data_IF_681694962068
#
_entry.id   IF_681694962068
#
_cell.length_a   1.000
_cell.length_b   1.000
_cell.length_c   1.000
_cell.angle_alpha   90.00
_cell.angle_beta   90.00
_cell.angle_gamma   90.00
#
_symmetry.space_group_name_H-M   'P 1'
#
loop_
_entity.id
_entity.type
_entity.pdbx_description
1 polymer ?
#
# COMPACT_ATOMS: atom_id res chain seq x y z
N UNK A 1 -10.86 9.96 9.77
CA UNK A 1 -10.36 9.47 8.68
C UNK A 1 -9.29 8.38 9.17
N UNK A 2 -9.65 6.83 9.61
CA UNK A 2 -8.01 6.33 9.95
C UNK A 2 -7.21 6.15 8.97
N UNK A 3 -6.00 6.96 9.14
CA UNK A 3 -5.03 7.20 8.86
C UNK A 3 -4.06 5.45 8.20
N UNK A 4 -4.33 4.73 9.49
CA UNK A 4 -3.98 2.68 8.77
C UNK A 4 -4.94 2.70 7.81
N UNK A 5 -5.81 2.54 7.89
CA UNK A 5 -7.14 1.88 6.63
C UNK A 5 -6.71 2.81 5.51
N UNK A 6 -6.27 4.25 5.71
CA UNK A 6 -6.87 4.22 4.17
C UNK A 6 -5.41 3.84 3.32
N UNK A 7 -3.95 4.23 4.46
CA UNK A 7 -2.82 3.35 3.68
C UNK A 7 -3.01 2.59 3.20
N UNK A 8 -3.70 1.43 4.36
CA UNK A 8 -3.49 0.15 3.52
C UNK A 8 -4.63 0.08 2.28
N UNK A 9 -5.81 1.07 2.17
CA UNK A 9 -6.58 1.07 0.75
C UNK A 9 -5.86 1.14 -0.37
N UNK A 10 -5.19 2.66 -0.02
CA UNK A 10 -4.27 3.02 -1.29
C UNK A 10 -3.93 1.70 -1.62
N UNK A 11 -2.53 1.61 -0.70
CA UNK A 11 -1.27 0.40 -1.01
C UNK A 11 -1.99 -1.12 -1.88
N UNK A 12 -3.02 -1.34 -1.51
CA UNK A 12 -3.88 -2.56 -2.34
C UNK A 12 -4.18 -2.09 -3.32
N UNK A 13 -4.74 -0.68 -3.76
CA UNK A 13 -5.52 -0.19 -5.20
C UNK A 13 -4.13 -0.09 -6.10
N UNK A 14 -3.49 0.85 -5.83
CA UNK A 14 -2.04 0.94 -6.38
C UNK A 14 -1.30 -0.39 -6.80
N UNK A 15 -1.29 -1.22 -5.69
CA UNK A 15 -0.11 -2.50 -6.26
C UNK A 15 -0.86 -2.74 -7.71
N UNK A 16 -2.01 -2.67 -8.27
CA UNK A 16 -2.35 -3.27 -9.71
C UNK A 16 -1.73 -2.33 -10.85
N UNK A 17 -1.48 -0.75 -10.04
CA UNK A 17 -0.76 -0.37 -11.43
C UNK A 17 0.62 -0.59 -11.57
N UNK A 18 1.14 -1.38 -10.59
CA UNK A 18 2.47 -1.97 -10.77
C UNK A 18 2.28 -3.17 -11.70
N UNK A 19 1.54 -3.76 -12.11
CA UNK A 19 1.26 -4.96 -12.64
C UNK A 19 1.17 -4.71 -14.24
N UNK A 20 0.94 -3.58 -14.38
CA UNK A 20 0.96 -3.21 -15.71
C UNK A 20 -0.42 -4.46 -16.20
N UNK A 21 -0.32 -4.44 -17.49
CA UNK A 21 -1.64 -5.29 -18.28
C UNK A 21 -1.51 -5.67 -19.83
N UNK A 22 -2.05 -6.53 -20.57
CA UNK A 22 -1.75 -6.95 -21.72
C UNK A 22 -2.95 -7.72 -22.22
N UNK A 23 -3.09 -7.79 -23.11
CA UNK A 23 -3.78 -8.67 -24.37
C UNK A 23 -3.32 -10.21 -24.86
N UNK A 24 -4.42 -11.24 -24.66
CA UNK A 24 -3.83 -12.39 -24.44
C UNK A 24 -4.75 -13.28 -25.65
N UNK A 25 -4.20 -13.47 -27.02
CA UNK A 25 -5.49 -14.86 -27.40
C UNK A 25 -5.77 -15.56 -26.61
N UNK A 26 -7.31 -15.62 -27.03
CA UNK A 26 -8.06 -16.24 -26.27
C UNK A 26 -7.60 -17.98 -26.57
N UNK A 27 -7.88 -19.11 -25.58
CA UNK A 27 -7.52 -20.39 -25.43
C UNK A 27 -8.14 -21.11 -26.81
N UNK A 28 -6.91 -21.77 -27.49
CA UNK A 28 -7.10 -22.59 -28.66
C UNK A 28 -6.89 -21.68 -29.70
N UNK A 29 -6.89 -20.51 -29.88
CA UNK A 29 -6.93 -19.31 -31.19
C UNK A 29 -5.52 -18.99 -31.23
N UNK A 30 -5.04 -18.88 -32.49
CA UNK A 30 -3.87 -18.94 -33.16
C UNK A 30 -3.70 -17.53 -33.03
N UNK A 31 -2.44 -17.03 -32.55
CA UNK A 31 -1.64 -16.20 -32.14
C UNK A 31 -1.99 -15.04 -33.96
N UNK A 32 -1.64 -15.71 -34.69
CA UNK A 32 -1.73 -14.63 -35.72
C UNK A 32 -2.74 -14.24 -36.57
N UNK A 33 -3.94 -15.32 -35.93
CA UNK A 33 -5.50 -14.85 -36.41
C UNK A 33 -6.23 -13.85 -35.52
N UNK A 34 -5.55 -13.67 -33.80
CA UNK A 34 -5.44 -12.98 -32.76
C UNK A 34 -4.74 -11.21 -33.40
N UNK A 35 -3.80 -11.00 -34.20
CA UNK A 35 -2.60 -10.63 -34.19
C UNK A 35 -3.69 -8.92 -34.24
N UNK A 36 -4.69 -8.99 -35.47
CA UNK A 36 -5.00 -7.60 -36.01
C UNK A 36 -6.21 -6.72 -34.48
N UNK A 37 -6.69 -8.05 -33.78
CA UNK A 37 -7.34 -7.45 -32.85
C UNK A 37 -6.38 -7.17 -31.91
N UNK A 38 -5.71 -7.45 -31.64
CA UNK A 38 -4.83 -7.29 -30.65
C UNK A 38 -4.14 -5.70 -30.80
N UNK A 39 -3.90 -5.43 -31.88
CA UNK A 39 -3.45 -4.23 -32.28
C UNK A 39 -3.97 -3.08 -31.88
N UNK A 40 -5.54 -3.44 -32.46
CA UNK A 40 -6.84 -2.65 -32.11
C UNK A 40 -6.95 -2.33 -30.74
N UNK A 41 -6.94 -3.60 -30.29
CA UNK A 41 -7.29 -3.43 -28.65
C UNK A 41 -6.36 -2.66 -27.72
N UNK A 42 -5.33 -2.52 -28.12
CA UNK A 42 -3.90 -1.76 -27.75
C UNK A 42 -3.84 -0.48 -27.94
N UNK A 43 -4.49 -0.29 -29.34
CA UNK A 43 -5.05 0.84 -29.57
C UNK A 43 -5.79 2.01 -29.06
N UNK A 44 -7.15 1.16 -28.73
CA UNK A 44 -8.69 1.39 -28.32
C UNK A 44 -8.14 1.59 -26.70
N UNK A 45 -7.39 0.61 -26.01
CA UNK A 45 -7.10 0.80 -24.09
C UNK A 45 -5.71 2.19 -23.91
N UNK A 46 -4.89 2.10 -24.47
CA UNK A 46 -4.18 3.45 -24.88
C UNK A 46 -4.60 4.59 -25.13
N UNK A 47 -5.70 4.55 -26.01
CA UNK A 47 -6.47 5.82 -26.29
C UNK A 47 -7.21 6.31 -25.29
N UNK A 48 -7.44 5.54 -23.74
CA UNK A 48 -8.22 5.97 -23.41
C UNK A 48 -7.24 6.93 -22.13
N UNK A 49 -7.46 8.18 -21.44
CA UNK A 49 -6.89 9.37 -21.06
C UNK A 49 -7.12 9.18 -19.49
N UNK A 50 -7.38 8.55 -18.76
CA UNK A 50 -7.82 7.87 -17.66
C UNK A 50 -7.99 6.79 -17.05
N UNK A 51 -6.94 5.44 -17.79
CA UNK A 51 -7.38 4.00 -18.24
C UNK A 51 -6.90 3.73 -16.38
N UNK A 52 -5.61 3.97 -16.00
CA UNK A 52 -4.94 4.02 -14.41
C UNK A 52 -5.63 4.13 -13.43
N UNK A 53 -6.14 5.51 -13.41
CA UNK A 53 -7.18 5.88 -12.76
C UNK A 53 -8.29 4.93 -12.80
N UNK A 54 -8.98 4.56 -13.87
CA UNK A 54 -10.34 3.34 -13.73
C UNK A 54 -9.63 2.38 -12.67
N UNK A 55 -8.49 1.64 -13.00
CA UNK A 55 -8.24 0.16 -12.71
C UNK A 55 -8.04 0.62 -10.68
N UNK A 56 -7.19 1.72 -10.73
CA UNK A 56 -7.40 1.83 -9.05
C UNK A 56 -8.34 2.66 -8.64
N UNK A 57 -9.91 2.59 -9.02
CA UNK A 57 -10.91 2.72 -8.71
C UNK A 57 -11.75 1.80 -8.59
N UNK A 58 -11.32 0.64 -9.45
CA UNK A 58 -11.89 -0.45 -9.29
C UNK A 58 -11.37 -1.32 -8.32
N UNK A 59 -10.15 -0.97 -7.85
CA UNK A 59 -9.58 -1.61 -7.47
C UNK A 59 -10.21 -1.29 -5.53
N UNK A 60 -10.67 -0.37 -5.64
CA UNK A 60 -11.62 -0.06 -3.96
C UNK A 60 -12.69 -1.15 -3.96
N UNK A 61 -13.14 -2.14 -5.18
CA UNK A 61 -13.95 -2.77 -4.74
C UNK A 61 -13.59 -4.13 -3.81
N UNK A 62 -12.26 -4.32 -3.35
CA UNK A 62 -12.00 -5.00 -2.24
C UNK A 62 -12.21 -4.59 -1.01
N UNK A 63 -12.28 -3.37 -0.36
CA UNK A 63 -12.77 -2.89 0.38
C UNK A 63 -14.27 -2.32 0.78
N UNK A 64 -15.09 -1.83 -0.19
CA UNK A 64 -16.36 -1.75 -0.20
C UNK A 64 -17.79 -2.95 -0.87
N UNK A 65 -16.74 -4.32 -1.16
CA UNK A 65 -17.81 -5.39 -1.95
C UNK A 65 -18.06 -4.62 -3.33
N UNK A 66 -18.18 -3.82 -3.97
CA UNK A 66 -18.13 -3.00 -5.22
C UNK A 66 -17.58 -1.84 -5.91
N UNK A 67 -17.12 -2.01 -7.03
CA UNK A 67 -16.74 -0.57 -7.64
C UNK A 67 -17.96 -0.39 -9.11
N UNK A 68 -17.78 1.01 -9.60
CA UNK A 68 -18.37 0.73 -11.31
C UNK A 68 -17.81 1.68 -11.67
N UNK A 69 -17.38 1.82 -12.95
CA UNK A 69 -16.83 2.86 -13.58
C UNK A 69 -18.26 2.68 -14.95
N UNK A 70 -18.25 3.83 -15.62
CA UNK A 70 -19.16 4.20 -16.96
C UNK A 70 -18.25 4.54 -17.91
N UNK A 71 -18.09 4.16 -18.93
CA UNK A 71 -16.99 3.78 -19.91
C UNK A 71 -17.81 5.25 -21.56
N UNK A 72 -17.52 6.58 -21.33
CA UNK A 72 -17.25 7.43 -22.17
C UNK A 72 -17.29 7.14 -23.84
N UNK A 73 -18.34 6.60 -24.26
CA UNK A 73 -18.51 6.37 -25.49
C UNK A 73 -18.36 6.99 -26.97
N UNK A 74 -17.68 7.19 -27.92
CA UNK A 74 -18.38 8.09 -29.32
C UNK A 74 -18.96 7.57 -30.11
N UNK A 75 -19.40 8.31 -30.88
CA UNK A 75 -20.36 7.50 -31.90
C UNK A 75 -19.93 6.39 -32.23
N UNK A 76 -18.78 6.02 -32.66
CA UNK A 76 -18.34 4.87 -33.10
C UNK A 76 -18.17 4.23 -32.13
N UNK A 77 -18.03 4.12 -31.04
CA UNK A 77 -17.54 3.05 -29.75
C UNK A 77 -16.27 3.14 -29.21
N UNK A 78 -15.25 4.57 -30.12
CA UNK A 78 -14.12 4.50 -28.80
C UNK A 78 -14.25 4.82 -27.54
N UNK A 79 -13.50 4.73 -26.76
CA UNK A 79 -13.70 5.45 -25.73
C UNK A 79 -12.60 6.17 -25.18
N UNK A 80 -12.59 7.47 -24.90
CA UNK A 80 -11.75 8.19 -25.00
C UNK A 80 -12.00 8.68 -22.98
N UNK A 81 -12.75 8.43 -22.04
CA UNK A 81 -12.64 8.52 -20.63
C UNK A 81 -13.54 7.80 -20.14
N UNK A 82 -13.13 7.23 -18.99
CA UNK A 82 -13.87 6.34 -18.35
C UNK A 82 -14.23 6.88 -16.99
N UNK A 83 -15.44 7.32 -16.71
CA UNK A 83 -16.28 7.84 -15.46
C UNK A 83 -16.12 7.25 -13.86
N UNK A 84 -15.26 7.38 -13.03
CA UNK A 84 -15.39 6.54 -11.79
C UNK A 84 -16.24 7.14 -11.03
N UNK A 85 -17.15 6.07 -10.84
CA UNK A 85 -18.15 6.38 -9.86
C UNK A 85 -18.34 5.91 -8.88
N UNK A 86 -18.72 7.41 -7.87
CA UNK A 86 -19.04 6.96 -6.35
C UNK A 86 -19.99 6.02 -6.16
N UNK A 87 -19.37 5.04 -5.11
CA UNK A 87 -20.27 3.97 -4.72
C UNK A 87 -21.05 4.33 -3.66
N UNK A 88 -21.61 5.38 -3.39
CA UNK A 88 -22.56 6.28 -2.63
C UNK A 88 -23.83 6.47 -3.50
N UNK A 89 -23.95 6.19 -4.32
CA UNK A 89 -24.93 6.55 -5.47
C UNK A 89 -25.57 5.42 -6.18
N UNK A 90 -25.12 4.14 -5.62
CA UNK A 90 -25.88 3.04 -5.98
C UNK A 90 -26.06 2.03 -4.48
N UNK A 91 -27.41 1.34 -4.78
CA UNK A 91 -28.07 0.86 -4.75
C UNK A 91 -28.48 -0.96 -5.23
N UNK A 92 -28.06 -1.75 -4.38
CA UNK A 92 -28.18 -3.29 -4.90
C UNK A 92 -29.62 -4.09 -4.15
N UNK A 93 -30.37 -4.21 -5.05
CA UNK A 93 -31.48 -5.40 -4.37
C UNK A 93 -31.04 -6.52 -4.20
N UNK A 94 -30.96 -6.95 -2.27
CA UNK A 94 -30.78 -8.30 -2.51
C UNK A 94 -31.17 -9.07 -2.78
N UNK A 95 -32.44 -9.57 -3.64
CA UNK A 95 -32.61 -10.38 -4.01
C UNK A 95 -32.30 -10.81 -5.48
N UNK A 96 -32.47 -9.72 -5.93
CA UNK A 96 -32.99 -9.39 -7.87
C UNK A 96 -31.32 -9.18 -8.03
N UNK A 97 -30.27 -9.02 -7.35
CA UNK A 97 -28.89 -8.34 -7.30
C UNK A 97 -28.66 -7.34 -8.28
N UNK A 98 -29.73 -7.26 -8.77
CA UNK A 98 -29.72 -6.10 -9.59
C UNK A 98 -29.27 -4.43 -9.35
N UNK A 99 -28.55 -3.96 -10.05
CA UNK A 99 -28.25 -2.75 -9.49
C UNK A 99 -29.30 -1.29 -10.00
N UNK A 100 -29.37 -0.34 -9.20
CA UNK A 100 -30.14 0.97 -9.55
C UNK A 100 -29.46 2.51 -8.87
N UNK A 101 -29.43 3.55 -9.61
CA UNK A 101 -28.92 4.48 -9.71
C UNK A 101 -29.55 5.27 -8.56
N UNK A 102 -28.60 5.61 -7.55
CA UNK A 102 -29.49 6.90 -6.49
C UNK A 102 -28.32 7.90 -6.38
N UNK A 103 -29.17 9.29 -7.29
CA UNK A 103 -28.35 10.23 -7.52
C UNK A 103 -28.09 11.21 -6.38
N UNK A 104 -29.41 11.16 -5.33
CA UNK A 104 -28.72 11.97 -4.23
C UNK A 104 -28.54 10.87 -3.54
N UNK A 105 -27.91 9.91 -3.07
CA UNK A 105 -27.36 9.07 -2.34
C UNK A 105 -28.19 9.17 -1.17
N UNK A 106 -29.38 8.90 -1.10
CA UNK A 106 -30.59 8.83 0.11
C UNK A 106 -31.00 7.22 0.78
N UNK A 107 -30.40 7.58 2.06
CA UNK A 107 -31.32 6.26 2.43
C UNK A 107 -32.21 6.00 2.63
N UNK A 108 -33.36 6.64 2.31
CA UNK A 108 -34.68 7.01 3.01
C UNK A 108 -35.53 6.20 1.10
N UNK A 109 -35.05 6.14 0.40
CA UNK A 109 -35.92 5.53 -1.25
C UNK A 109 -35.81 4.46 -0.96
N UNK A 110 -37.08 4.12 -1.66
CA UNK A 110 -37.61 2.50 -1.79
C UNK A 110 -36.78 2.36 -3.20
N UNK A 111 -36.07 0.96 -3.14
CA UNK A 111 -35.49 0.69 -4.27
C UNK A 111 -36.36 0.42 -5.93
N UNK A 112 -37.39 0.35 -5.70
CA UNK A 112 -38.63 0.57 -6.49
C UNK A 112 -38.23 1.90 -7.28
N UNK A 113 -37.92 2.95 -6.55
CA UNK A 113 -38.14 4.40 -7.21
C UNK A 113 -36.97 4.48 -7.71
N UNK A 114 -36.21 4.02 -7.76
CA UNK A 114 -34.76 4.48 -8.41
C UNK A 114 -34.66 3.66 -9.65
N UNK A 115 -34.05 4.54 -11.01
CA UNK A 115 -33.65 4.45 -12.28
C UNK A 115 -32.67 3.08 -11.74
N UNK A 116 -33.21 1.89 -12.83
CA UNK A 116 -32.70 0.44 -13.18
C UNK A 116 -31.37 0.73 -13.71
N UNK A 117 -30.24 0.03 -13.35
CA UNK A 117 -29.03 0.21 -14.37
C UNK A 117 -29.15 -0.79 -15.02
N UNK A 118 -29.64 -0.80 -16.74
CA UNK A 118 -29.26 -2.11 -17.62
C UNK A 118 -27.47 -2.75 -17.57
N UNK A 119 -27.87 -4.07 -17.52
CA UNK A 119 -26.75 -4.87 -18.05
C UNK A 119 -25.82 -4.96 -18.98
N UNK A 120 -24.38 -4.44 -18.52
CA UNK A 120 -23.48 -4.20 -19.69
C UNK A 120 -23.22 -2.77 -20.20
N UNK A 121 -24.02 -1.82 -19.17
CA UNK A 121 -23.94 -0.70 -19.36
C UNK A 121 -22.45 0.08 -18.50
N UNK A 122 -22.24 -0.74 -17.69
CA UNK A 122 -21.04 0.03 -16.74
C UNK A 122 -20.31 -1.23 -16.68
N UNK A 123 -18.65 -0.87 -16.12
CA UNK A 123 -18.11 -1.90 -15.90
C UNK A 123 -17.89 -2.03 -14.25
N UNK A 124 -18.10 -3.33 -14.33
CA UNK A 124 -18.77 -3.52 -12.57
C UNK A 124 -17.56 -4.27 -11.88
N UNK A 125 -17.01 -4.32 -10.55
CA UNK A 125 -16.69 -5.17 -9.98
C UNK A 125 -17.32 -5.34 -8.61
N UNK A 126 -18.12 -7.00 -8.18
CA UNK A 126 -18.88 -7.27 -7.53
C UNK A 126 -17.66 -7.95 -6.61
N UNK A 127 -18.07 -8.43 -5.24
CA UNK A 127 -17.06 -9.06 -4.46
C UNK A 127 -18.11 -9.77 -2.91
N UNK A 128 -17.83 -10.88 -3.11
CA UNK A 128 -19.28 -11.55 -2.05
C UNK A 128 -18.51 -11.30 -0.43
N UNK A 129 -17.12 -10.88 -0.22
CA UNK A 129 -16.71 -10.61 1.10
C UNK A 129 -15.71 -9.08 0.79
N UNK A 130 -16.41 -8.29 1.40
CA UNK A 130 -15.79 -6.57 1.70
C UNK A 130 -15.50 -6.50 2.84
N UNK A 131 -13.77 -5.79 2.70
CA UNK A 131 -13.23 -5.67 4.03
C UNK A 131 -13.92 -4.53 5.29
N UNK A 132 -14.83 -3.64 4.48
CA UNK A 132 -15.55 -2.48 5.29
C UNK A 132 -16.40 -3.77 6.27
N UNK A 133 -16.86 -4.74 6.20
CA UNK A 133 -17.81 -4.96 7.48
C UNK A 133 -16.91 -5.61 8.24
N UNK A 134 -16.10 -6.03 8.31
CA UNK A 134 -15.19 -6.89 9.26
C UNK A 134 -14.23 -5.72 9.90
N UNK A 135 -14.07 -4.39 9.17
CA UNK A 135 -13.21 -3.83 10.12
C UNK A 135 -13.83 -2.44 10.57
N UNK A 136 -15.28 -2.51 10.74
CA UNK A 136 -16.11 -1.47 11.13
C UNK A 136 -15.66 -1.67 12.33
N UNK A 137 -16.21 -3.11 13.08
CA UNK A 137 -16.03 -3.21 14.80
C UNK A 137 -14.69 -2.55 15.13
N UNK A 138 -13.52 -3.19 14.43
CA UNK A 138 -11.81 -2.92 14.51
C UNK A 138 -11.52 -0.98 15.05
N UNK A 139 -12.27 -0.55 13.82
CA UNK A 139 -12.66 0.62 13.21
C UNK A 139 -13.15 2.15 14.50
N UNK A 140 -14.34 1.26 14.92
CA UNK A 140 -15.00 1.81 16.35
C UNK A 140 -14.02 1.86 17.51
N UNK A 141 -13.74 0.74 17.55
CA UNK A 141 -12.90 0.44 18.95
C UNK A 141 -11.67 0.92 18.87
N UNK A 142 -11.03 1.15 17.94
CA UNK A 142 -9.49 1.65 17.85
C UNK A 142 -10.32 3.63 18.11
N UNK A 143 -11.18 3.84 17.67
CA UNK A 143 -11.55 5.22 17.73
C UNK A 143 -12.27 5.82 18.83
N UNK A 144 -12.88 4.44 19.68
CA UNK A 144 -13.23 4.69 21.03
C UNK A 144 -11.96 4.95 21.52
N UNK A 145 -11.02 4.17 21.94
CA UNK A 145 -9.82 3.95 22.82
C UNK A 145 -8.87 5.18 22.70
N UNK A 146 -8.94 5.92 21.35
CA UNK A 146 -7.94 7.07 21.22
C UNK A 146 -8.44 7.83 22.04
N UNK A 147 -10.08 8.69 21.63
CA UNK A 147 -10.70 9.36 22.29
C UNK A 147 -10.75 9.29 23.86
N UNK A 148 -10.88 7.70 24.16
CA UNK A 148 -10.70 8.06 25.81
C UNK A 148 -9.31 8.17 26.39
N UNK A 149 -8.13 7.70 25.51
CA UNK A 149 -6.83 7.95 25.71
C UNK A 149 -6.55 9.70 25.52
N UNK A 150 -6.99 10.36 24.49
CA UNK A 150 -6.93 11.88 25.01
C UNK A 150 -7.47 12.38 25.78
N UNK A 151 -8.44 11.87 26.11
CA UNK A 151 -9.44 12.10 27.92
C UNK A 151 -8.26 11.53 29.37
N UNK A 152 -7.16 10.56 29.21
CA UNK A 152 -6.64 10.09 29.84
C UNK A 152 -5.66 11.06 29.96
N UNK A 153 -5.21 11.18 29.08
CA UNK A 153 -4.11 12.39 28.54
C UNK A 153 -4.28 13.96 29.37
N UNK A 154 -5.35 14.67 29.25
CA UNK A 154 -6.12 15.53 29.64
C UNK A 154 -6.05 15.33 31.02
N UNK A 155 -6.65 14.37 31.84
CA UNK A 155 -6.59 14.00 33.45
C UNK A 155 -5.30 14.12 33.85
N UNK A 156 -4.09 13.30 33.39
CA UNK A 156 -3.44 13.08 34.26
C UNK A 156 -1.77 13.44 33.43
N UNK A 157 -2.02 14.31 32.58
CA UNK A 157 -0.98 15.07 31.75
C UNK A 157 -0.66 16.15 32.94
N UNK A 158 -1.66 16.55 33.21
CA UNK A 158 -1.57 17.37 34.73
C UNK A 158 -2.34 16.74 35.70
N UNK A 159 -1.10 16.44 36.80
CA UNK A 159 -1.48 15.72 37.84
C UNK A 159 -2.59 16.13 38.29
N UNK A 160 -3.71 16.28 38.74
CA UNK A 160 -5.13 16.80 39.63
C UNK A 160 -4.30 16.90 41.26
N UNK A 161 -4.52 18.71 41.15
CA UNK A 161 -3.74 19.54 43.04
C UNK A 161 -4.97 19.40 43.75
N UNK A 162 -4.53 18.59 44.68
CA UNK A 162 -5.47 18.36 45.57
C UNK A 162 -4.99 19.13 46.65
N UNK A 163 -5.82 20.20 47.59
CA UNK A 163 -5.35 20.93 48.20
C UNK A 163 -6.61 20.83 49.25
N UNK A 164 -5.34 20.53 50.71
CA UNK A 164 -6.10 20.21 51.75
C UNK A 164 -6.03 21.33 52.55
N UNK A 165 -7.55 22.08 53.17
CA UNK A 165 -7.29 23.37 53.88
C UNK A 165 -7.14 22.78 55.21
N UNK A 166 -6.54 24.24 56.10
CA UNK A 166 -6.76 23.98 57.30
C UNK A 166 -8.45 23.87 57.95
N UNK A 167 -8.40 23.21 59.22
CA UNK A 167 -9.44 22.98 60.27
C UNK A 167 -9.74 24.29 60.60
N UNK A 168 -10.81 24.59 60.11
CA UNK A 168 -12.24 26.37 60.55
C UNK A 168 -12.04 27.10 59.09
N UNK A 169 -11.29 27.09 57.81
CA UNK A 169 -11.49 27.52 56.61
C UNK A 169 -13.15 28.06 56.44
N UNK A 170 -13.17 29.00 56.28
CA UNK A 170 -13.63 30.17 56.44
C UNK A 170 -14.70 29.61 54.26
N UNK A 171 -15.82 30.08 53.86
CA UNK A 171 -16.64 29.96 52.74
C UNK A 171 -15.82 30.48 51.16
N UNK A 172 -14.93 31.88 52.14
CA UNK A 172 -14.77 32.83 51.50
C UNK A 172 -13.50 32.37 51.19
N UNK A 173 -12.79 31.42 51.81
CA UNK A 173 -11.51 31.31 51.73
C UNK A 173 -11.08 29.75 51.14
N UNK A 174 -12.73 29.20 50.87
CA UNK A 174 -12.71 27.76 50.45
C UNK A 174 -12.43 28.37 48.76
N UNK A 175 -12.98 29.04 48.12
CA UNK A 175 -12.88 30.02 47.00
C UNK A 175 -11.40 30.42 46.87
N UNK A 176 -10.60 30.94 47.35
CA UNK A 176 -9.72 31.13 47.46
C UNK A 176 -8.36 30.25 47.17
N UNK A 177 -9.22 28.85 47.61
CA UNK A 177 -8.02 27.53 47.14
C UNK A 177 -8.21 27.10 46.80
N UNK A 178 -9.73 26.75 45.60
CA UNK A 178 -9.91 26.95 44.43
C UNK A 178 -9.22 27.14 43.66
N UNK A 179 -9.15 28.75 43.74
CA UNK A 179 -8.77 29.50 42.41
C UNK A 179 -7.37 29.17 42.47
N UNK A 180 -6.22 28.69 43.90
CA UNK A 180 -5.03 28.11 44.32
C UNK A 180 -4.56 27.18 43.59
N UNK A 181 -5.64 26.00 43.78
CA UNK A 181 -5.55 24.38 42.78
C UNK A 181 -5.38 24.81 41.40
N UNK A 182 -6.22 25.64 40.61
CA UNK A 182 -5.86 25.86 39.60
C UNK A 182 -5.15 26.54 38.98
N UNK A 183 -4.40 27.84 39.54
CA UNK A 183 -3.12 28.18 39.62
C UNK A 183 -1.96 27.08 39.87
N UNK A 184 -1.75 26.32 40.61
CA UNK A 184 -1.16 25.62 40.90
C UNK A 184 -0.86 24.21 40.06
N UNK A 185 -2.08 24.10 39.58
CA UNK A 185 -2.54 23.33 37.93
C UNK A 185 -1.78 23.51 36.61
N UNK A 186 -2.19 25.00 36.78
CA UNK A 186 -2.00 25.17 35.47
C UNK A 186 -0.11 25.72 35.31
N UNK A 187 0.28 26.46 36.42
CA UNK A 187 1.46 27.29 36.29
C UNK A 187 2.96 26.36 37.43
N UNK A 188 2.23 25.14 37.99
CA UNK A 188 3.22 24.26 38.47
C UNK A 188 3.92 24.98 39.92
N UNK A 189 3.45 26.17 40.14
CA UNK A 189 3.98 26.77 41.07
C UNK A 189 3.23 27.82 41.81
N UNK A 190 2.91 27.66 43.28
CA UNK A 190 2.01 28.58 43.98
C UNK A 190 2.57 28.83 45.26
N UNK A 191 2.04 30.14 46.18
CA UNK A 191 1.96 30.30 47.24
C UNK A 191 0.94 29.72 48.22
N UNK A 192 0.77 28.50 49.10
CA UNK A 192 -0.53 28.18 49.91
C UNK A 192 -0.21 29.38 51.14
N UNK A 193 -1.28 29.33 52.40
CA UNK A 193 -1.51 29.50 53.62
C UNK A 193 -1.04 28.07 54.21
N UNK A 194 -0.43 29.14 55.59
CA UNK A 194 0.36 28.47 56.50
C UNK A 194 -0.78 26.78 56.68
N UNK A 195 -0.50 25.86 57.36
CA UNK A 195 -1.30 24.86 57.36
C UNK A 195 -1.88 23.94 56.26
N UNK A 196 -2.10 24.63 55.16
CA UNK A 196 -2.33 23.69 53.95
C UNK A 196 -1.03 22.79 53.48
N UNK A 197 -1.24 21.96 52.51
CA UNK A 197 -1.03 20.51 51.96
C UNK A 197 -1.19 20.48 50.78
N UNK A 198 -0.43 20.38 49.31
CA UNK A 198 -0.59 20.49 48.70
C UNK A 198 0.07 18.64 48.36
N UNK A 199 -1.02 17.64 47.51
CA UNK A 199 -0.98 16.40 47.02
C UNK A 199 -1.13 16.22 45.70
N UNK A 200 -0.42 15.71 44.74
CA UNK A 200 -0.74 15.38 43.66
C UNK A 200 -0.82 13.93 43.53
N UNK A 201 -2.38 13.29 42.64
CA UNK A 201 -2.40 12.01 42.69
C UNK A 201 -1.75 11.85 41.82
N UNK A 202 -0.60 11.06 42.19
CA UNK A 202 0.74 10.43 41.34
C UNK A 202 0.56 8.96 41.18
N UNK A 203 -0.94 8.47 41.60
CA UNK A 203 -1.40 7.43 41.68
C UNK A 203 -1.09 5.95 39.90
N UNK A 204 -1.71 7.08 39.05
CA UNK A 204 -1.67 6.63 37.94
C UNK A 204 -0.17 6.10 36.85
N UNK A 205 1.13 5.60 37.77
CA UNK A 205 2.53 5.05 37.01
C UNK A 205 2.08 3.71 36.99
N UNK A 206 1.07 3.14 36.26
CA UNK A 206 0.85 2.23 35.13
C UNK A 206 1.36 2.36 34.12
N UNK A 207 1.59 0.91 33.30
CA UNK A 207 1.99 1.04 31.94
C UNK A 207 0.90 1.81 31.34
N UNK A 208 0.52 2.20 30.22
CA UNK A 208 -0.17 3.15 29.01
C UNK A 208 -0.44 1.82 28.93
N UNK A 209 -2.17 1.64 29.38
CA UNK A 209 -3.27 0.37 28.76
C UNK A 209 -3.50 0.66 27.02
N UNK A 210 -3.64 1.72 26.76
CA UNK A 210 -4.11 2.27 25.49
C UNK A 210 -3.04 1.97 24.38
N UNK A 211 -2.20 2.46 24.96
CA UNK A 211 -0.77 1.71 23.21
C UNK A 211 -0.73 0.60 22.95
N UNK A 212 -0.66 -0.76 23.84
CA UNK A 212 -0.47 -1.78 23.54
C UNK A 212 -2.18 -2.63 22.79
N UNK A 213 -3.17 -1.65 23.26
CA UNK A 213 -4.49 -2.08 22.50
C UNK A 213 -4.78 -1.63 21.11
N UNK A 214 -4.52 -0.37 21.07
CA UNK A 214 -4.63 0.51 19.58
C UNK A 214 -3.24 -0.16 18.57
N UNK A 215 -2.27 -0.27 19.09
CA UNK A 215 -1.25 -1.06 18.17
C UNK A 215 -1.76 -2.53 17.92
N UNK A 216 -2.42 -3.42 18.58
CA UNK A 216 -3.15 -4.49 18.42
C UNK A 216 -4.37 -4.39 17.19
N UNK A 217 -5.48 -3.32 17.40
CA UNK A 217 -6.01 -3.19 16.28
C UNK A 217 -5.58 -2.28 14.93
N UNK A 218 -4.28 -1.63 15.00
CA UNK A 218 -3.53 -1.53 13.91
C UNK A 218 -3.28 -2.81 13.17
N UNK A 219 -2.89 -3.91 13.81
CA UNK A 219 -2.20 -5.27 13.20
C UNK A 219 -2.74 -5.56 12.89
N UNK A 220 -4.34 -5.55 13.19
CA UNK A 220 -5.28 -6.13 12.55
C UNK A 220 -6.24 -5.90 11.75
N UNK A 221 -6.44 -4.13 11.62
CA UNK A 221 -6.54 -3.86 9.84
C UNK A 221 -5.48 -4.34 8.99
N UNK A 222 -4.48 -3.95 9.78
CA UNK A 222 -3.34 -4.44 8.45
C UNK A 222 -3.47 -5.81 7.97
N UNK A 223 -3.33 -7.27 9.24
CA UNK A 223 -4.01 -8.57 8.19
C UNK A 223 -4.70 -8.49 7.19
N UNK A 224 -6.08 -7.85 8.10
CA UNK A 224 -7.28 -8.00 7.37
C UNK A 224 -7.08 -7.52 5.66
N UNK A 225 -6.55 -6.91 5.84
CA UNK A 225 -6.12 -5.11 4.15
C UNK A 225 -4.81 -6.16 3.08
N UNK A 226 -3.83 -6.38 4.21
CA UNK A 226 -2.73 -6.99 3.20
C UNK A 226 -2.38 -8.74 3.16
N UNK A 227 -3.39 -9.46 4.02
CA UNK A 227 -2.49 -11.27 4.53
C UNK A 227 -1.31 -11.29 5.74
N UNK A 228 -0.59 -9.57 5.90
CA UNK A 228 0.94 -9.89 7.06
C UNK A 228 0.60 -8.64 7.05
N UNK A 229 1.63 -8.96 8.60
CA UNK A 229 2.33 -6.88 9.38
C UNK A 229 3.35 -6.45 8.94
N UNK A 230 4.32 -7.53 8.06
CA UNK A 230 5.86 -7.33 7.85
C UNK A 230 5.63 -6.10 6.50
N UNK A 231 4.92 -6.34 5.40
CA UNK A 231 4.46 -5.69 4.40
C UNK A 231 4.22 -4.05 4.57
N UNK A 232 3.96 -3.90 5.59
CA UNK A 232 2.93 -2.29 6.23
C UNK A 232 3.96 -2.09 7.38
N UNK A 233 4.32 -2.83 8.70
CA UNK A 233 4.67 -2.68 9.52
C UNK A 233 5.71 -3.29 10.16
N UNK A 234 6.99 -2.43 10.21
CA UNK A 234 8.23 -2.94 10.54
C UNK A 234 8.40 -3.52 12.20
N UNK A 235 8.42 -5.06 12.16
CA UNK A 235 8.51 -5.80 13.55
C UNK A 235 10.56 -5.68 13.22
N UNK A 236 10.59 -5.04 14.80
CA UNK A 236 11.83 -5.40 14.73
C UNK A 236 12.22 -7.24 14.99
N UNK A 237 13.26 -7.71 14.44
CA UNK A 237 13.27 -9.12 14.49
C UNK A 237 12.66 -10.56 13.78
N UNK A 238 11.56 -9.87 12.52
CA UNK A 238 11.17 -10.53 11.75
C UNK A 238 12.51 -11.36 10.63
N UNK A 239 13.03 -12.46 10.89
CA UNK A 239 13.67 -12.61 9.69
C UNK A 239 13.15 -13.17 8.81
N UNK A 240 14.22 -12.87 7.25
CA UNK A 240 14.21 -12.88 6.15
C UNK A 240 12.84 -13.92 5.51
N UNK A 241 13.08 -15.20 6.10
CA UNK A 241 11.90 -16.55 6.17
C UNK A 241 10.86 -15.99 6.54
N UNK A 242 10.35 -15.20 7.39
CA UNK A 242 9.04 -14.78 7.16
C UNK A 242 8.83 -13.57 6.93
N UNK A 243 9.34 -12.87 6.36
CA UNK A 243 9.09 -11.44 5.39
C UNK A 243 8.75 -12.33 3.95
N UNK A 244 9.68 -13.46 3.41
CA UNK A 244 9.26 -13.74 1.97
C UNK A 244 7.62 -14.43 1.90
N UNK A 245 7.54 -15.19 2.89
CA UNK A 245 6.00 -16.28 2.96
C UNK A 245 4.95 -14.67 2.98
N UNK A 246 5.53 -13.87 3.57
CA UNK A 246 3.88 -12.56 3.67
C UNK A 246 4.13 -11.82 2.68
N UNK A 247 5.35 -12.03 1.51
CA UNK A 247 5.31 -11.32 0.17
C UNK A 247 4.53 -11.99 -0.63
N UNK A 248 4.47 -13.39 -0.57
CA UNK A 248 4.16 -14.40 -1.48
C UNK A 248 2.14 -14.34 -1.18
N UNK A 249 1.89 -14.19 -0.13
CA UNK A 249 0.62 -13.74 0.42
C UNK A 249 0.01 -12.74 -0.29
N UNK A 250 0.82 -11.30 -0.26
CA UNK A 250 0.85 -10.21 -0.59
C UNK A 250 0.40 -10.33 -2.40
N UNK A 251 1.77 -10.80 -2.70
CA UNK A 251 1.46 -11.41 -4.68
C UNK A 251 0.56 -12.24 -4.93
N UNK A 252 -0.22 -13.44 -3.96
CA UNK A 252 -1.25 -13.99 -4.27
C UNK A 252 -2.87 -13.17 -4.10
N UNK A 253 -2.88 -12.33 -2.93
CA UNK A 253 -3.79 -10.68 -3.09
C UNK A 253 -4.19 -10.36 -3.91
N UNK A 254 -2.97 -9.71 -4.80
CA UNK A 254 -2.70 -8.93 -5.72
C UNK A 254 -3.35 -9.40 -7.29
N UNK A 255 -3.07 -10.15 -7.28
CA UNK A 255 -2.80 -11.23 -8.72
C UNK A 255 -4.32 -11.90 -8.58
N UNK A 256 -4.82 -12.09 -7.39
CA UNK A 256 -6.45 -12.42 -7.64
C UNK A 256 -7.53 -10.97 -7.75
N UNK A 257 -6.68 -9.99 -6.94
CA UNK A 257 -7.51 -8.81 -7.20
C UNK A 257 -7.79 -8.23 -8.74
N UNK A 258 -6.33 -8.55 -9.37
CA UNK A 258 -5.45 -8.13 -10.98
C UNK A 258 -6.94 -9.19 -11.57
N UNK A 259 -6.84 -9.91 -11.28
CA UNK A 259 -8.04 -11.06 -12.11
C UNK A 259 -9.33 -10.67 -12.27
N UNK A 260 -9.74 -10.30 -10.56
CA UNK A 260 -11.31 -9.89 -11.03
C UNK A 260 -11.36 -8.37 -11.58
N UNK A 261 -10.91 -7.57 -11.66
CA UNK A 261 -10.38 -6.32 -12.45
C UNK A 261 -10.41 -6.23 -13.75
N UNK A 262 -9.65 -7.40 -14.09
CA UNK A 262 -9.34 -7.97 -15.82
C UNK A 262 -9.97 -8.47 -16.25
N UNK A 263 -11.08 -9.02 -15.58
CA UNK A 263 -12.38 -10.08 -16.61
C UNK A 263 -13.41 -8.97 -16.26
N UNK A 264 -13.54 -7.82 -15.06
CA UNK A 264 -14.26 -6.65 -15.13
C UNK A 264 -14.40 -5.64 -16.51
N UNK A 265 -13.11 -5.30 -16.52
CA UNK A 265 -12.69 -4.56 -17.94
C UNK A 265 -12.96 -5.24 -19.09
N UNK A 266 -12.63 -7.05 -19.24
CA UNK A 266 -12.58 -7.20 -20.24
C UNK A 266 -14.10 -7.55 -20.31
N UNK A 267 -15.29 -7.60 -19.68
CA UNK A 267 -16.70 -8.16 -19.88
C UNK A 267 -17.35 -6.61 -20.07
N UNK A 268 -16.90 -5.81 -19.23
CA UNK A 268 -17.78 -4.61 -19.57
C UNK A 268 -16.76 -3.49 -20.45
N UNK A 269 -15.64 -3.50 -21.08
CA UNK A 269 -15.02 -2.60 -21.82
C UNK A 269 -14.68 -3.10 -23.19
N UNK A 270 -13.74 -4.42 -22.92
CA UNK A 270 -13.38 -4.86 -24.13
C UNK A 270 -14.08 -5.41 -25.04
N UNK A 271 -14.57 -6.61 -24.59
CA UNK A 271 -15.48 -7.48 -25.34
C UNK A 271 -16.67 -6.96 -26.21
N UNK A 272 -17.12 -5.65 -25.71
CA UNK A 272 -18.26 -5.19 -26.67
C UNK A 272 -18.26 -4.35 -27.37
N UNK A 273 -16.41 -3.33 -26.97
CA UNK A 273 -16.08 -2.85 -28.46
C UNK A 273 -15.40 -3.92 -29.73
N UNK A 274 -14.87 -5.19 -29.54
CA UNK A 274 -14.28 -6.20 -29.90
C UNK A 274 -15.99 -6.92 -30.72
N UNK A 275 -17.02 -6.85 -30.10
CA UNK A 275 -18.27 -7.70 -30.82
C UNK A 275 -18.27 -6.48 -32.03
N UNK A 276 -18.61 -5.47 -31.46
CA UNK A 276 -19.19 -4.12 -32.14
C UNK A 276 -18.47 -3.61 -33.73
N UNK A 277 -17.13 -4.45 -33.52
CA UNK A 277 -16.36 -3.88 -34.81
C UNK A 277 -15.80 -5.14 -35.32
N UNK A 278 -15.81 -6.24 -35.09
CA UNK A 278 -15.09 -7.50 -35.83
C UNK A 278 -16.44 -8.66 -35.81
N UNK A 279 -17.54 -8.48 -34.97
CA UNK A 279 -18.34 -9.66 -35.06
C UNK A 279 -18.16 -10.63 -33.84
N UNK A 280 -16.74 -10.62 -33.60
CA UNK A 280 -16.44 -12.10 -32.09
C UNK A 280 -15.36 -11.31 -31.71
N UNK A 281 -14.64 -12.22 -30.57
CA UNK A 281 -13.39 -11.64 -29.85
C UNK A 281 -12.71 -12.79 -29.47
N UNK A 282 -11.38 -12.81 -30.56
CA UNK A 282 -9.83 -13.86 -30.49
C UNK A 282 -9.64 -13.39 -29.31
N UNK A 283 -9.53 -12.44 -28.28
CA UNK A 283 -8.28 -11.77 -27.45
C UNK A 283 -9.47 -11.81 -25.94
N UNK A 284 -8.83 -11.23 -25.25
CA UNK A 284 -9.17 -10.77 -23.87
C UNK A 284 -8.14 -9.73 -23.10
N UNK A 285 -8.75 -9.18 -22.17
CA UNK A 285 -7.50 -8.28 -21.16
C UNK A 285 -7.45 -8.92 -19.78
N UNK A 286 -6.18 -8.78 -19.39
CA UNK A 286 -5.70 -9.11 -18.22
C UNK A 286 -4.61 -8.36 -17.90
N UNK A 287 -5.07 -7.98 -16.44
CA UNK A 287 -3.81 -7.47 -15.56
C UNK A 287 -2.93 -8.34 -15.17
N UNK A 288 -1.52 -7.75 -15.24
CA UNK A 288 -0.40 -8.38 -14.99
C UNK A 288 0.46 -8.55 -16.63
N UNK A 289 1.38 -7.99 -16.16
CA UNK A 289 3.10 -8.52 -17.05
C UNK A 289 2.84 -9.70 -16.92
N UNK A 290 3.43 -10.37 -18.40
CA UNK A 290 4.16 -11.70 -18.57
C UNK A 290 5.15 -11.96 -17.50
N UNK A 291 5.47 -12.84 -16.75
CA UNK A 291 6.22 -12.98 -15.59
C UNK A 291 7.80 -12.95 -16.64
N UNK A 292 8.20 -11.66 -16.74
CA UNK A 292 9.68 -11.65 -17.14
C UNK A 292 10.62 -12.33 -15.93
N UNK A 293 10.35 -13.65 -16.01
CA UNK A 293 11.76 -14.41 -15.11
C UNK A 293 13.00 -13.08 -15.22
N UNK A 294 13.38 -12.89 -13.92
CA UNK A 294 14.30 -12.36 -13.55
C UNK A 294 15.30 -13.14 -14.19
N UNK A 295 16.17 -12.13 -14.72
CA UNK A 295 17.79 -12.97 -15.22
C UNK A 295 18.09 -13.91 -14.50
N UNK A 296 17.79 -14.08 -12.72
CA UNK A 296 18.26 -14.64 -11.60
C UNK A 296 17.34 -16.07 -12.08
N UNK A 297 16.21 -16.05 -11.78
CA UNK A 297 15.45 -16.74 -11.78
C UNK A 297 15.39 -17.78 -13.52
N UNK A 298 15.05 -17.21 -14.33
CA UNK A 298 15.79 -18.23 -15.30
C UNK A 298 16.90 -19.06 -15.59
N UNK A 299 18.04 -18.09 -15.06
CA UNK A 299 19.61 -19.10 -14.93
C UNK A 299 19.52 -20.18 -13.67
N UNK A 300 18.74 -19.65 -12.36
CA UNK A 300 18.59 -20.67 -11.35
C UNK A 300 17.20 -21.86 -11.96
N UNK A 301 16.73 -21.76 -12.57
CA UNK A 301 15.73 -22.78 -13.19
C UNK A 301 17.02 -23.33 -14.57
N UNK A 302 17.67 -22.57 -15.71
CA UNK A 302 18.47 -23.67 -16.39
C UNK A 302 19.26 -24.50 -15.56
N UNK A 303 20.33 -23.83 -14.16
CA UNK A 303 20.56 -24.96 -13.17
C UNK A 303 20.43 -25.88 -13.06
N UNK A 304 18.88 -25.84 -12.56
CA UNK A 304 18.27 -27.18 -12.15
C UNK A 304 17.94 -27.98 -13.07
N UNK A 305 18.13 -27.49 -14.48
CA UNK A 305 17.31 -28.37 -15.73
C UNK A 305 18.68 -28.85 -15.48
N UNK A 306 19.88 -28.51 -15.76
CA UNK A 306 21.11 -28.91 -15.94
C UNK A 306 21.46 -30.06 -14.85
N UNK A 307 21.12 -29.76 -13.75
CA UNK A 307 21.92 -30.67 -12.92
C UNK A 307 20.47 -31.62 -12.48
N UNK A 308 19.10 -31.80 -13.22
CA UNK A 308 18.22 -32.79 -13.94
C UNK A 308 18.78 -33.67 -14.93
N UNK A 309 19.69 -33.13 -15.56
CA UNK A 309 20.37 -34.04 -17.02
C UNK A 309 19.81 -33.46 -17.82
N UNK A 310 19.00 -32.37 -18.14
CA UNK A 310 18.47 -31.77 -19.50
C UNK A 310 19.43 -30.65 -19.95
N UNK A 311 19.89 -30.34 -21.20
CA UNK A 311 20.33 -29.21 -21.20
C UNK A 311 19.70 -27.84 -21.48
N UNK A 312 19.89 -26.70 -21.10
CA UNK A 312 19.20 -25.98 -21.33
C UNK A 312 19.43 -24.71 -22.34
N UNK A 313 18.74 -24.65 -23.73
CA UNK A 313 18.86 -23.65 -24.49
C UNK A 313 19.34 -22.82 -24.32
N UNK A 314 20.50 -22.20 -25.22
CA UNK A 314 21.52 -20.88 -24.91
C UNK A 314 20.89 -19.47 -25.89
N UNK A 315 20.01 -19.91 -26.49
CA UNK A 315 19.22 -18.84 -27.23
C UNK A 315 17.87 -18.26 -26.87
N UNK A 316 16.96 -19.50 -25.74
CA UNK A 316 16.37 -19.24 -24.81
C UNK A 316 17.16 -18.38 -23.60
N UNK A 317 18.17 -18.74 -22.83
CA UNK A 317 18.72 -18.52 -21.81
C UNK A 317 18.85 -16.64 -22.18
N UNK A 318 19.70 -16.08 -23.35
CA UNK A 318 20.09 -15.24 -23.79
C UNK A 318 19.16 -14.51 -24.35
N UNK A 319 17.66 -14.67 -25.02
CA UNK A 319 16.30 -14.05 -25.01
C UNK A 319 15.77 -13.46 -23.95
N UNK A 320 15.42 -14.54 -22.53
CA UNK A 320 15.05 -14.16 -21.60
C UNK A 320 15.71 -13.43 -20.85
N UNK A 321 17.28 -13.24 -20.55
CA UNK A 321 18.41 -12.92 -19.77
C UNK A 321 19.03 -11.46 -20.58
N UNK A 322 19.11 -11.20 -21.39
CA UNK A 322 19.69 -10.19 -22.10
C UNK A 322 21.18 -10.58 -21.98
N UNK A 323 21.53 -11.83 -21.63
CA UNK A 323 23.16 -11.95 -21.60
C UNK A 323 23.30 -12.83 -22.46
N UNK A 324 24.63 -12.21 -22.77
CA UNK A 324 25.07 -12.78 -24.22
C UNK A 324 25.69 -14.36 -23.81
N UNK A 325 24.98 -15.44 -23.40
CA UNK A 325 25.98 -16.69 -23.24
C UNK A 325 26.55 -17.05 -24.56
N UNK A 326 28.25 -17.01 -24.32
CA UNK A 326 29.40 -18.11 -24.48
C UNK A 326 29.29 -19.29 -25.11
N UNK A 327 29.47 -19.49 -25.91
CA UNK A 327 30.32 -21.15 -26.21
C UNK A 327 31.48 -22.12 -25.39
N UNK A 328 30.52 -22.99 -24.89
CA UNK A 328 31.54 -23.48 -23.56
C UNK A 328 33.45 -23.32 -23.97
N UNK A 329 33.53 -22.02 -23.09
CA UNK A 329 35.48 -22.76 -22.84
C UNK A 329 35.95 -23.93 -22.39
N UNK A 330 36.67 -24.37 -23.08
CA UNK A 330 36.77 -26.11 -22.86
C UNK A 330 37.81 -26.00 -21.27
N UNK A 331 37.01 -26.32 -20.33
CA UNK A 331 37.44 -26.41 -18.94
C UNK A 331 38.72 -26.97 -18.43
N UNK A 332 39.75 -27.91 -19.98
CA UNK A 332 40.76 -28.00 -19.42
C UNK A 332 41.75 -26.96 -20.09
N UNK A 333 41.70 -25.87 -20.52
CA UNK A 333 42.23 -25.00 -20.29
C UNK A 333 42.48 -23.76 -19.06
N UNK A 334 41.82 -23.61 -18.46
CA UNK A 334 41.51 -23.36 -17.07
C UNK A 334 42.69 -23.64 -16.07
N UNK A 335 42.93 -24.86 -15.72
CA UNK A 335 44.08 -25.24 -14.97
C UNK A 335 44.95 -24.31 -14.96
N UNK A 336 45.61 -24.17 -16.74
CA UNK A 336 47.09 -23.34 -16.26
C UNK A 336 46.59 -21.73 -15.87
N UNK A 337 45.20 -21.50 -16.20
CA UNK A 337 45.60 -19.88 -15.96
C UNK A 337 45.25 -19.99 -14.51
N UNK A 338 44.46 -21.10 -13.86
CA UNK A 338 44.25 -20.73 -12.15
C UNK A 338 45.76 -20.58 -11.67
N UNK A 339 46.74 -21.56 -12.16
CA UNK A 339 48.15 -21.42 -11.43
C UNK A 339 49.02 -20.48 -11.84
N UNK A 340 48.74 -19.75 -13.04
CA UNK A 340 49.40 -18.67 -12.94
C UNK A 340 48.66 -17.34 -12.55
N UNK A 341 47.37 -16.85 -12.38
CA UNK A 341 46.87 -16.27 -11.62
C UNK A 341 47.12 -16.30 -10.08
N UNK A 342 47.43 -17.49 -9.19
CA UNK A 342 47.92 -17.44 -7.72
C UNK A 342 48.88 -16.49 -7.66
N UNK A 343 49.64 -15.87 -8.42
CA UNK A 343 51.13 -15.64 -7.88
C UNK A 343 50.91 -14.02 -8.34
N UNK A 344 50.03 -13.73 -9.06
CA UNK A 344 49.47 -11.98 -8.93
C UNK A 344 49.38 -11.65 -7.67
N UNK A 345 49.51 -9.99 -7.30
CA UNK A 345 49.88 -9.57 -6.54
C UNK A 345 48.48 -8.54 -7.01
N UNK A 346 47.52 -8.35 -6.08
CA UNK A 346 46.49 -7.72 -5.67
C UNK A 346 46.51 -6.41 -6.63
N UNK A 347 46.21 -6.18 -7.92
CA UNK A 347 46.08 -5.19 -8.87
C UNK A 347 44.68 -4.04 -8.19
N UNK A 348 45.16 -3.13 -7.22
CA UNK A 348 45.03 -2.09 -7.09
C UNK A 348 44.18 -1.19 -8.38
N UNK A 349 43.21 -1.70 -8.93
CA UNK A 349 42.03 -0.57 -9.60
C UNK A 349 42.55 0.91 -9.15
N UNK A 350 42.79 1.67 -10.35
CA UNK A 350 42.92 3.05 -10.31
C UNK A 350 41.93 3.44 -9.90
N UNK A 351 41.30 4.30 -9.30
CA UNK A 351 40.37 4.75 -9.36
C UNK A 351 40.78 5.95 -10.45
N UNK A 352 39.33 5.90 -11.08
CA UNK A 352 38.94 7.18 -12.36
C UNK A 352 39.24 8.48 -12.12
N UNK A 353 39.93 9.79 -12.81
CA UNK A 353 40.25 10.77 -12.27
C UNK A 353 38.75 11.33 -11.65
N UNK A 354 37.35 10.80 -12.47
CA UNK A 354 36.47 11.46 -11.72
C UNK A 354 36.05 10.77 -10.24
N UNK A 355 36.20 9.59 -9.98
CA UNK A 355 35.98 8.68 -8.65
C UNK A 355 36.99 9.44 -7.81
N UNK A 356 38.28 10.09 -8.13
CA UNK A 356 39.06 10.52 -6.76
C UNK A 356 38.65 11.75 -7.03
N UNK A 357 37.81 13.12 -7.86
CA UNK A 357 36.59 14.40 -7.65
C UNK A 357 36.03 14.01 -7.22
N UNK A 358 35.06 13.06 -7.10
CA UNK A 358 34.09 12.82 -6.44
C UNK A 358 34.07 12.58 -5.01
N UNK A 359 35.18 11.86 -4.60
CA UNK A 359 35.75 11.36 -3.00
C UNK A 359 36.37 12.82 -2.13
N UNK A 360 37.14 13.37 -2.68
CA UNK A 360 37.56 14.46 -2.50
C UNK A 360 36.37 15.85 -2.23
N UNK A 361 35.35 15.62 -3.10
CA UNK A 361 33.94 16.56 -2.82
C UNK A 361 33.42 16.59 -1.96
N UNK A 362 33.24 15.06 -1.09
CA UNK A 362 32.64 14.52 -0.59
C UNK A 362 33.20 14.43 0.85
N UNK A 363 34.57 14.32 0.94
CA UNK A 363 35.49 14.97 2.09
C UNK A 363 35.22 16.41 2.46
N UNK A 364 35.40 17.33 1.75
CA UNK A 364 35.12 18.23 2.13
C UNK A 364 33.78 18.65 2.44
N UNK A 365 32.19 18.06 1.74
CA UNK A 365 31.34 18.44 2.49
C UNK A 365 31.02 17.73 4.12
N UNK A 366 31.49 16.38 3.80
CA UNK A 366 31.92 15.81 5.63
C UNK A 366 32.23 16.81 6.34
N UNK A 367 33.61 17.53 6.37
CA UNK A 367 34.49 18.29 7.12
C UNK A 367 33.37 19.56 6.99
N UNK A 368 32.62 19.98 6.25
CA UNK A 368 31.50 21.70 5.97
C UNK A 368 30.57 21.13 7.13
N UNK A 369 29.75 20.01 6.95
CA UNK A 369 29.45 19.42 8.03
C UNK A 369 29.62 18.90 9.07
N UNK A 370 30.27 18.28 9.58
CA UNK A 370 31.05 18.02 11.04
C UNK A 370 31.54 19.68 11.82
N UNK A 371 32.54 20.38 10.77
CA UNK A 371 32.78 22.18 11.28
C UNK A 371 30.62 23.10 12.22
N UNK A 372 30.10 22.75 11.31
CA UNK A 372 28.61 23.89 11.34
C UNK A 372 28.11 22.87 12.96
N UNK A 373 28.25 21.12 12.76
CA UNK A 373 27.69 20.45 13.86
C UNK A 373 28.11 21.17 15.26
N UNK A 374 29.77 21.00 15.13
CA UNK A 374 30.70 21.90 16.17
C UNK A 374 30.09 23.48 16.80
N UNK A 375 29.99 23.98 15.65
CA UNK A 375 29.50 25.14 16.07
C UNK A 375 28.15 25.43 17.01
N UNK A 376 26.93 24.81 16.25
CA UNK A 376 25.67 24.74 16.89
C UNK A 376 26.18 24.26 18.51
N UNK A 377 26.84 22.65 18.69
CA UNK A 377 26.74 22.77 19.73
C UNK A 377 27.77 23.82 21.03
N UNK A 378 29.01 24.31 20.84
CA UNK A 378 29.32 25.63 21.28
C UNK A 378 28.26 26.85 21.57
N UNK A 379 27.28 26.83 20.47
CA UNK A 379 26.76 27.88 20.80
C UNK A 379 25.08 27.74 22.06
N UNK A 380 24.90 26.56 21.76
CA UNK A 380 24.03 25.37 23.15
C UNK A 380 24.75 25.55 24.33
N UNK A 381 25.91 25.56 24.89
CA UNK A 381 26.66 25.48 25.81
C UNK A 381 26.81 27.19 26.90
N UNK A 382 26.51 28.23 25.55
CA UNK A 382 26.78 29.40 25.64
C UNK A 382 25.25 30.17 26.52
N UNK A 383 24.44 29.78 26.05
CA UNK A 383 23.59 30.42 26.52
C UNK A 383 23.01 28.95 27.86
#
# INVERSE_FOLDING_TARGET
TDSILLMCVDRRSSALLSLGWKIVPNKGVDVEQAKEQTRIAEMFLNGIDNFSEAIEHLGLSFFRGFSHCSPVLDGFGWCKHIDCLNSWNFAQDPLTKRWYWNAEAMDSLAIEQLPLIPEGELISVERPRAIDYPALPIYIRKTLAERDWGRFLERYGIPPCIITMPQGATREQEDEYRDAAEAVAEALNGTLPFGSQVSFASEARGQDPFSAFLEYQQKQVVLLATGGTLTSLSEAGSGTLAGNAQMDVWKEIVARDASVIGDAIDKGLLQPFLKKHFGNSLIHFEIGKDEEQTAGEVLDLAGKLVAAGYRADKEWIAEKTGIVVADEVDLQQQDDVVNTIGNAKPIRKKKTAIEKAFCKDLEKALAQAESLLNEKEESQFLN
#
